data_IF_707025063363
#
_entry.id   IF_707025063363
#
_cell.length_a   1.000
_cell.length_b   1.000
_cell.length_c   1.000
_cell.angle_alpha   90.00
_cell.angle_beta   90.00
_cell.angle_gamma   90.00
#
_symmetry.space_group_name_H-M   'P 1'
#
loop_
_entity.id
_entity.type
_entity.pdbx_description
1 polymer ?
#
# COMPACT_ATOMS: atom_id res chain seq x y z
N UNK A 1 -34.10 41.49 -34.68
CA UNK A 1 -33.65 40.46 -33.63
C UNK A 1 -33.67 38.82 -34.41
N UNK A 2 -32.72 38.51 -34.85
CA UNK A 2 -31.99 37.02 -35.39
C UNK A 2 -32.20 35.91 -34.10
N UNK A 3 -33.58 35.29 -34.34
CA UNK A 3 -33.74 34.21 -32.72
C UNK A 3 -32.38 33.13 -33.26
N UNK A 4 -31.65 33.48 -32.66
CA UNK A 4 -30.51 32.41 -32.08
C UNK A 4 -31.89 30.63 -31.93
N UNK A 5 -31.68 30.13 -32.90
CA UNK A 5 -31.95 28.62 -32.97
C UNK A 5 -31.44 27.74 -32.16
N UNK A 6 -31.43 26.97 -31.39
CA UNK A 6 -30.70 26.15 -30.30
C UNK A 6 -30.17 25.39 -31.11
N UNK A 7 -29.41 25.07 -31.52
CA UNK A 7 -28.16 24.11 -32.51
C UNK A 7 -28.69 22.31 -31.68
N UNK A 8 -29.70 21.93 -33.14
CA UNK A 8 -30.42 20.95 -32.43
C UNK A 8 -29.58 19.75 -32.35
N UNK A 9 -30.19 19.10 -31.13
CA UNK A 9 -29.16 17.70 -30.93
C UNK A 9 -28.06 17.41 -29.95
N UNK A 10 -27.62 18.86 -29.37
CA UNK A 10 -26.78 19.32 -27.88
C UNK A 10 -27.63 18.89 -26.75
N UNK A 11 -26.84 17.86 -25.92
CA UNK A 11 -27.67 17.28 -24.58
C UNK A 11 -27.11 18.54 -23.94
N UNK A 12 -27.64 17.93 -22.73
CA UNK A 12 -27.09 18.61 -21.24
C UNK A 12 -25.80 18.19 -20.74
N UNK A 13 -25.24 19.42 -20.00
CA UNK A 13 -23.50 18.72 -19.69
C UNK A 13 -24.22 17.76 -18.41
N UNK A 14 -22.86 16.49 -19.11
CA UNK A 14 -22.61 15.54 -18.23
C UNK A 14 -21.86 15.65 -16.75
N UNK A 15 -21.79 15.53 -15.78
CA UNK A 15 -21.28 16.24 -14.51
C UNK A 15 -20.60 15.10 -13.91
N UNK A 16 -18.89 14.84 -13.68
CA UNK A 16 -18.85 13.80 -12.85
C UNK A 16 -18.24 14.46 -11.93
N UNK A 17 -18.95 14.52 -10.38
CA UNK A 17 -18.60 14.96 -8.94
C UNK A 17 -18.10 14.43 -8.15
N UNK A 18 -18.12 12.64 -8.43
CA UNK A 18 -17.66 11.94 -7.63
C UNK A 18 -16.44 10.76 -8.32
N UNK A 19 -15.61 11.20 -8.20
CA UNK A 19 -14.30 10.41 -8.49
C UNK A 19 -14.22 8.81 -7.82
N UNK A 20 -14.17 7.95 -8.66
CA UNK A 20 -13.87 6.95 -8.17
C UNK A 20 -11.54 6.28 -8.51
N UNK A 21 -11.12 5.72 -7.80
CA UNK A 21 -9.96 5.57 -8.12
C UNK A 21 -9.45 4.86 -9.24
N UNK A 22 -8.44 3.93 -9.50
CA UNK A 22 -7.45 3.21 -10.32
C UNK A 22 -8.10 1.84 -10.42
N UNK A 23 -8.90 1.61 -11.56
CA UNK A 23 -9.98 0.62 -11.93
C UNK A 23 -8.52 -0.12 -12.97
N UNK A 24 -7.89 -1.17 -12.81
CA UNK A 24 -6.77 -1.39 -13.93
C UNK A 24 -6.91 -3.06 -13.90
N UNK A 25 -7.93 -3.53 -13.97
CA UNK A 25 -8.85 -5.06 -15.22
C UNK A 25 -8.29 -4.90 -15.91
N UNK A 26 -8.57 -6.33 -16.86
CA UNK A 26 -8.24 -6.44 -18.17
C UNK A 26 -9.40 -6.03 -19.25
N UNK A 27 -10.37 -5.22 -18.60
CA UNK A 27 -11.71 -4.51 -18.92
C UNK A 27 -10.72 -3.28 -19.68
N UNK A 28 -11.24 -3.37 -21.08
CA UNK A 28 -10.92 -1.79 -21.68
C UNK A 28 -11.72 -0.50 -21.12
N UNK A 29 -12.44 -0.57 -19.91
CA UNK A 29 -12.89 0.46 -19.20
C UNK A 29 -14.32 0.97 -20.15
N UNK A 30 -15.13 0.22 -20.64
CA UNK A 30 -16.48 0.69 -20.80
C UNK A 30 -17.63 0.57 -20.04
N UNK A 31 -17.12 -0.60 -19.13
CA UNK A 31 -18.24 -0.92 -18.06
C UNK A 31 -18.15 -0.06 -16.78
N UNK A 32 -16.97 0.74 -16.70
CA UNK A 32 -16.84 1.26 -15.29
C UNK A 32 -17.47 2.35 -15.20
N UNK A 33 -17.65 2.70 -14.08
CA UNK A 33 -18.34 3.91 -13.32
C UNK A 33 -17.71 5.31 -14.08
N UNK A 34 -18.42 6.60 -14.38
CA UNK A 34 -17.77 7.58 -15.20
C UNK A 34 -16.66 8.66 -13.97
N UNK A 35 -16.84 8.18 -13.00
CA UNK A 35 -15.45 8.87 -11.86
C UNK A 35 -14.24 8.17 -11.79
N UNK A 36 -14.44 6.71 -12.46
CA UNK A 36 -13.51 5.58 -12.11
C UNK A 36 -12.11 6.04 -13.23
N UNK A 37 -10.66 5.32 -12.67
CA UNK A 37 -9.69 6.46 -13.69
C UNK A 37 -9.04 4.70 -13.85
N UNK A 38 -8.75 4.39 -15.57
CA UNK A 38 -8.51 3.48 -16.25
C UNK A 38 -6.86 2.91 -16.00
N UNK A 39 -6.07 4.31 -15.36
CA UNK A 39 -4.98 4.66 -15.10
C UNK A 39 -4.51 5.91 -14.36
N UNK A 40 -3.15 5.78 -13.36
CA UNK A 40 -2.69 6.98 -12.73
C UNK A 40 -1.87 6.59 -11.87
N UNK A 41 -1.69 7.54 -11.56
CA UNK A 41 -0.74 7.86 -10.60
C UNK A 41 -0.81 9.02 -9.48
N UNK A 42 0.12 9.07 -8.03
CA UNK A 42 0.12 9.99 -7.09
C UNK A 42 -1.19 10.82 -6.66
N UNK A 43 -2.02 11.10 -7.38
CA UNK A 43 -3.50 10.98 -6.81
C UNK A 43 -3.95 10.38 -5.37
N UNK A 44 -4.95 10.88 -4.48
CA UNK A 44 -5.84 10.33 -3.67
C UNK A 44 -6.99 10.97 -3.60
N UNK A 45 -7.79 10.13 -3.05
CA UNK A 45 -9.17 10.72 -2.64
C UNK A 45 -9.19 10.84 -0.89
N UNK A 46 -8.47 11.34 -0.37
CA UNK A 46 -8.66 12.05 0.74
C UNK A 46 -9.52 13.23 1.19
N UNK A 47 -9.66 14.39 -0.29
CA UNK A 47 -10.93 14.96 -0.39
C UNK A 47 -11.88 14.86 -1.08
N UNK A 48 -12.70 13.33 -0.39
CA UNK A 48 -13.29 12.92 -1.11
C UNK A 48 -14.86 13.66 -0.79
N UNK A 49 -15.95 14.44 -2.07
CA UNK A 49 -15.71 13.50 -3.17
C UNK A 49 -14.90 13.86 -4.00
N UNK A 50 -14.08 14.97 -3.95
CA UNK A 50 -13.00 15.43 -5.00
C UNK A 50 -11.90 14.64 -5.23
N UNK A 51 -10.86 14.59 -5.93
CA UNK A 51 -9.67 14.34 -6.26
C UNK A 51 -8.69 15.35 -6.37
N UNK A 52 -7.67 14.62 -5.27
CA UNK A 52 -6.39 15.38 -5.17
C UNK A 52 -5.37 14.94 -4.93
N UNK A 53 -4.13 14.95 -4.84
CA UNK A 53 -3.16 14.80 -4.81
C UNK A 53 -2.57 13.48 -3.47
N UNK A 54 -2.09 12.79 -3.00
CA UNK A 54 -1.82 12.25 -2.39
C UNK A 54 -0.81 12.76 -1.35
N UNK A 55 -0.67 12.74 0.21
CA UNK A 55 -0.12 12.94 0.90
C UNK A 55 1.53 13.08 0.68
N UNK A 56 2.41 13.86 0.39
CA UNK A 56 3.70 14.10 0.37
C UNK A 56 4.75 12.51 1.64
N UNK A 57 5.56 13.60 1.90
CA UNK A 57 6.53 13.11 2.87
C UNK A 57 7.54 14.19 3.68
N UNK A 58 8.54 13.89 4.81
CA UNK A 58 9.19 14.11 5.46
C UNK A 58 10.29 13.06 5.70
N UNK A 59 11.61 13.57 5.29
CA UNK A 59 12.77 13.18 6.27
C UNK A 59 12.75 12.29 7.50
N UNK A 60 12.50 11.14 8.01
CA UNK A 60 13.33 11.50 9.65
C UNK A 60 14.67 11.53 9.73
N UNK A 61 14.69 12.28 9.91
CA UNK A 61 16.81 12.27 10.58
C UNK A 61 16.94 12.88 9.06
N UNK A 62 18.91 12.24 9.03
CA UNK A 62 19.18 12.64 7.72
C UNK A 62 19.02 10.95 7.26
N UNK A 63 18.96 10.65 5.63
CA UNK A 63 19.51 9.15 5.23
C UNK A 63 20.64 8.66 5.26
N UNK A 64 20.81 7.46 5.75
CA UNK A 64 21.70 6.95 6.25
C UNK A 64 22.62 6.41 4.98
N UNK A 65 22.35 6.56 3.45
CA UNK A 65 22.86 6.16 2.38
C UNK A 65 23.03 4.87 2.03
N UNK A 66 22.55 3.97 2.74
CA UNK A 66 22.85 2.56 2.66
C UNK A 66 21.14 2.05 3.06
N UNK A 67 20.58 1.08 2.63
CA UNK A 67 19.60 -0.04 2.39
C UNK A 67 18.96 0.10 3.84
N UNK A 68 17.91 0.79 3.94
CA UNK A 68 17.15 0.48 5.26
C UNK A 68 16.39 -1.32 5.37
N UNK A 69 17.26 -1.92 6.24
CA UNK A 69 16.57 -3.45 6.06
C UNK A 69 15.19 -3.80 6.48
N UNK A 70 14.67 -2.86 7.98
CA UNK A 70 14.08 -3.10 8.39
C UNK A 70 13.43 -2.01 9.11
N UNK A 71 12.33 -1.57 9.65
CA UNK A 71 12.10 -0.79 10.73
C UNK A 71 11.11 -0.90 11.38
N UNK A 72 10.46 -0.41 12.63
CA UNK A 72 9.74 -1.30 13.54
C UNK A 72 9.41 -0.80 15.36
N UNK A 73 8.30 -0.42 15.76
CA UNK A 73 8.03 0.46 16.36
C UNK A 73 8.61 -0.10 17.82
N UNK A 74 8.85 1.15 19.01
CA UNK A 74 8.64 0.57 20.21
C UNK A 74 7.52 1.41 21.06
N UNK A 75 6.59 0.67 21.35
CA UNK A 75 5.77 1.31 22.23
C UNK A 75 4.73 2.82 21.22
N UNK A 76 4.65 2.17 20.50
CA UNK A 76 4.53 2.99 19.30
C UNK A 76 4.55 4.46 19.86
N UNK A 77 5.82 4.81 20.46
CA UNK A 77 6.72 5.54 20.34
C UNK A 77 8.03 6.51 19.95
N UNK A 78 8.66 5.49 19.61
CA UNK A 78 9.44 5.18 19.10
C UNK A 78 9.83 4.51 17.57
N UNK A 79 10.69 5.14 16.68
CA UNK A 79 10.91 4.43 15.69
C UNK A 79 12.44 3.70 15.47
N UNK A 80 12.54 2.35 15.31
CA UNK A 80 13.74 1.95 15.35
C UNK A 80 14.08 0.94 13.94
N UNK A 81 15.04 1.18 13.48
CA UNK A 81 15.86 0.73 12.02
C UNK A 81 16.71 0.02 12.24
N UNK A 82 16.88 -1.22 11.78
CA UNK A 82 18.04 -1.85 11.04
C UNK A 82 18.75 -1.32 9.95
N UNK A 83 19.89 -0.83 9.59
CA UNK A 83 20.83 -0.23 8.91
C UNK A 83 22.55 -0.63 9.04
N UNK A 84 22.67 -1.18 7.85
CA UNK A 84 23.66 -1.90 7.29
C UNK A 84 24.63 -2.56 8.80
N UNK A 85 23.62 -3.78 8.94
CA UNK A 85 23.57 -4.45 10.65
C UNK A 85 24.28 -3.78 11.70
N UNK A 86 23.39 -2.69 11.80
CA UNK A 86 23.28 -1.79 13.04
C UNK A 86 21.65 -1.68 13.65
N UNK A 87 21.23 -1.72 14.59
CA UNK A 87 20.26 -1.48 15.11
C UNK A 87 20.31 0.28 15.75
N UNK A 88 19.91 1.06 14.89
CA UNK A 88 19.66 2.19 15.21
C UNK A 88 17.88 2.84 15.96
N UNK A 89 18.16 4.13 16.67
CA UNK A 89 16.71 4.57 16.74
C UNK A 89 16.78 5.66 16.52
N UNK A 90 15.46 6.27 16.23
CA UNK A 90 15.29 7.99 16.53
C UNK A 90 15.05 8.57 17.45
N UNK A 91 15.67 9.84 18.07
CA UNK A 91 15.74 9.80 19.31
C UNK A 91 15.04 11.60 19.15
N UNK A 92 14.39 12.13 18.41
CA UNK A 92 13.08 12.66 17.86
C UNK A 92 14.10 14.05 16.75
N UNK A 93 15.39 14.12 16.80
CA UNK A 93 15.85 14.68 15.97
C UNK A 93 17.23 14.01 15.11
N UNK A 94 17.86 13.05 15.81
CA UNK A 94 18.55 12.21 14.94
C UNK A 94 18.53 10.69 15.25
N UNK A 95 19.42 10.16 14.01
CA UNK A 95 19.66 8.39 14.51
C UNK A 95 20.38 8.19 14.72
N UNK A 96 20.61 7.51 15.90
CA UNK A 96 21.50 7.15 17.10
C UNK A 96 21.44 5.37 17.00
N UNK A 97 23.02 5.28 17.22
CA UNK A 97 23.20 3.76 17.82
C UNK A 97 22.68 3.32 18.98
N UNK A 98 22.15 2.09 19.73
CA UNK A 98 21.58 1.93 20.51
C UNK A 98 22.70 1.41 21.13
N UNK A 99 22.83 1.57 22.57
CA UNK A 99 23.80 0.54 22.75
C UNK A 99 24.04 -0.94 23.04
N UNK A 100 24.95 -2.18 23.66
CA UNK A 100 24.80 -3.14 23.67
C UNK A 100 25.14 -3.91 22.47
N UNK A 101 24.38 -5.32 22.37
CA UNK A 101 24.57 -6.24 21.03
C UNK A 101 23.87 -5.49 20.24
N UNK A 102 24.07 -4.30 19.56
CA UNK A 102 23.16 -3.62 18.46
C UNK A 102 23.97 -3.23 17.26
N UNK A 103 25.23 -4.30 17.14
CA UNK A 103 25.76 -4.30 15.73
C UNK A 103 26.39 -5.80 15.39
N UNK A 104 26.35 -5.93 14.14
CA UNK A 104 26.93 -7.21 13.81
C UNK A 104 25.76 -8.09 13.49
N UNK A 105 24.66 -7.26 12.97
CA UNK A 105 23.39 -7.92 12.23
C UNK A 105 23.77 -8.57 10.78
N UNK A 106 22.96 -9.75 10.41
CA UNK A 106 22.80 -9.24 9.07
C UNK A 106 22.10 -8.54 8.42
N UNK A 107 22.75 -8.42 6.81
CA UNK A 107 22.83 -7.13 5.95
C UNK A 107 21.86 -7.69 5.04
N UNK A 108 21.10 -9.33 4.59
CA UNK A 108 20.88 -10.08 3.46
C UNK A 108 19.64 -10.26 4.63
N UNK A 109 19.28 -10.39 5.74
CA UNK A 109 18.04 -10.80 6.36
C UNK A 109 17.03 -9.81 6.55
N UNK A 110 15.91 -9.83 6.57
CA UNK A 110 15.26 -8.74 6.88
C UNK A 110 14.15 -9.52 8.18
N UNK A 111 14.49 -7.81 9.07
CA UNK A 111 13.79 -8.18 10.78
C UNK A 111 12.01 -8.38 10.46
N UNK A 112 11.91 -8.87 11.65
CA UNK A 112 10.50 -9.20 12.16
C UNK A 112 10.36 -8.86 13.42
N UNK A 113 9.66 -7.95 13.51
CA UNK A 113 9.44 -7.26 15.10
C UNK A 113 8.13 -7.54 15.89
N UNK A 114 8.20 -7.72 17.45
CA UNK A 114 7.11 -7.19 18.11
C UNK A 114 7.77 -6.97 19.61
N UNK A 115 6.05 -6.18 20.12
CA UNK A 115 6.55 -5.62 21.65
C UNK A 115 5.66 -6.66 22.34
N UNK A 116 6.59 -6.95 23.57
CA UNK A 116 6.30 -7.46 24.43
C UNK A 116 6.20 -7.32 26.03
N UNK A 117 6.13 -7.05 26.86
CA UNK A 117 6.02 -6.88 28.49
C UNK A 117 5.94 -8.28 29.20
N UNK A 118 5.54 -8.96 29.31
CA UNK A 118 5.09 -10.49 30.25
C UNK A 118 5.40 -10.11 31.37
N UNK A 119 6.09 -10.45 32.03
CA UNK A 119 7.07 -10.65 33.25
C UNK A 119 8.33 -9.79 33.04
N UNK A 120 8.67 -8.72 32.43
CA UNK A 120 9.58 -7.95 32.47
C UNK A 120 9.31 -6.43 32.82
N UNK A 121 10.32 -6.36 33.73
CA UNK A 121 10.63 -4.67 34.46
C UNK A 121 9.38 -3.64 33.48
N UNK A 122 9.76 -3.40 31.98
CA UNK A 122 8.84 -3.05 31.01
C UNK A 122 9.02 -3.34 29.75
N UNK A 123 8.32 -2.78 29.04
CA UNK A 123 8.09 -3.45 27.58
C UNK A 123 9.09 -3.27 26.71
N UNK A 124 9.36 -4.59 26.17
CA UNK A 124 10.83 -4.93 25.66
C UNK A 124 10.57 -4.91 23.75
N UNK A 125 11.40 -4.25 23.15
CA UNK A 125 10.51 -4.45 21.36
C UNK A 125 11.88 -5.81 20.85
N UNK A 126 11.00 -6.55 20.72
CA UNK A 126 11.83 -8.17 19.73
C UNK A 126 12.12 -7.86 18.71
N UNK A 127 13.49 -8.41 18.07
CA UNK A 127 13.71 -8.29 16.58
C UNK A 127 14.23 -9.89 16.43
N UNK A 128 13.65 -10.73 15.30
CA UNK A 128 14.50 -11.93 14.82
C UNK A 128 14.36 -11.48 13.15
N UNK A 129 15.11 -12.35 12.74
CA UNK A 129 15.30 -12.27 11.33
C UNK A 129 16.13 -13.56 10.41
N UNK A 130 15.87 -14.63 11.48
CA UNK A 130 16.21 -16.42 10.93
C UNK A 130 17.81 -16.17 10.95
N UNK A 131 18.68 -15.73 10.65
CA UNK A 131 20.03 -15.25 10.92
C UNK A 131 20.80 -15.00 11.97
N UNK A 132 20.59 -14.09 12.73
CA UNK A 132 21.18 -13.75 14.08
C UNK A 132 20.15 -14.18 15.02
N UNK A 133 20.77 -14.50 16.23
CA UNK A 133 20.63 -14.61 17.44
C UNK A 133 19.00 -13.77 17.98
N UNK A 134 17.96 -13.78 18.51
CA UNK A 134 17.07 -12.99 19.06
C UNK A 134 17.90 -11.88 19.84
N UNK A 135 17.45 -10.61 19.65
CA UNK A 135 17.64 -9.95 20.15
C UNK A 135 16.53 -9.23 20.29
N UNK A 136 16.57 -8.53 21.68
CA UNK A 136 15.39 -7.35 22.06
C UNK A 136 15.78 -6.00 22.75
N UNK A 137 15.38 -4.62 22.84
CA UNK A 137 15.77 -3.40 23.31
C UNK A 137 14.64 -3.57 24.41
N UNK A 138 14.98 -3.03 25.61
CA UNK A 138 14.23 -2.90 26.83
C UNK A 138 14.57 -1.73 27.28
N UNK A 139 14.59 -0.71 26.06
CA UNK A 139 14.55 0.86 26.22
C UNK A 139 15.71 1.79 26.57
N UNK A 140 16.83 0.75 26.84
CA UNK A 140 18.30 1.46 26.90
C UNK A 140 19.00 1.06 26.25
N UNK A 141 19.05 -0.91 26.06
CA UNK A 141 20.15 -1.16 25.67
C UNK A 141 19.59 -2.74 24.30
N UNK A 142 20.24 -3.53 23.78
CA UNK A 142 19.75 -3.91 23.02
C UNK A 142 20.64 -5.44 23.51
N UNK A 143 19.84 -6.08 23.76
CA UNK A 143 20.81 -7.51 24.57
C UNK A 143 20.41 -8.55 23.38
N UNK A 144 21.13 -9.75 23.86
CA UNK A 144 21.03 -11.01 23.08
C UNK A 144 20.55 -12.00 23.67
N UNK A 145 19.10 -12.41 23.30
CA UNK A 145 18.69 -13.85 23.72
C UNK A 145 19.10 -14.85 24.09
N UNK A 146 19.73 -15.64 24.58
CA UNK A 146 20.65 -16.65 24.10
C UNK A 146 19.48 -17.98 24.16
N UNK A 147 18.42 -18.33 25.37
CA UNK A 147 17.51 -19.04 25.51
C UNK A 147 16.46 -19.74 24.25
N UNK A 148 16.73 -18.16 23.39
CA UNK A 148 15.87 -18.14 22.27
C UNK A 148 15.92 -19.46 21.13
N UNK A 149 15.06 -19.93 20.45
CA UNK A 149 15.96 -20.89 19.24
C UNK A 149 16.35 -20.20 18.14
N UNK A 150 17.44 -20.63 17.94
CA UNK A 150 18.50 -20.82 16.57
C UNK A 150 17.47 -20.67 15.32
N UNK A 151 18.04 -19.43 14.43
CA UNK A 151 17.29 -19.16 13.77
C UNK A 151 15.56 -18.76 13.58
N UNK A 152 15.30 -18.34 14.84
CA UNK A 152 14.40 -17.61 14.75
C UNK A 152 13.84 -16.47 13.79
N UNK A 153 12.59 -16.54 12.83
CA UNK A 153 12.41 -15.97 11.75
C UNK A 153 11.49 -14.39 11.67
N UNK A 154 10.58 -15.07 11.97
CA UNK A 154 9.31 -14.08 12.48
C UNK A 154 9.29 -14.60 13.67
N UNK A 155 8.27 -13.24 14.37
CA UNK A 155 7.93 -13.44 15.75
C UNK A 155 7.01 -12.63 15.68
N UNK A 156 6.04 -12.74 16.94
CA UNK A 156 4.65 -12.16 17.08
C UNK A 156 3.83 -12.59 18.84
N UNK A 157 3.77 -11.63 19.36
CA UNK A 157 2.51 -11.91 20.53
C UNK A 157 1.28 -12.40 20.16
N UNK A 158 0.81 -13.41 21.01
CA UNK A 158 -1.01 -13.35 21.40
C UNK A 158 -1.06 -13.67 22.82
N UNK A 159 -2.17 -13.46 23.41
CA UNK A 159 -2.15 -13.76 25.12
C UNK A 159 -1.16 -13.86 25.47
N UNK A 160 0.16 -12.91 26.09
CA UNK A 160 1.04 -12.79 26.89
C UNK A 160 2.22 -13.80 26.44
N UNK A 161 2.28 -14.31 25.44
CA UNK A 161 3.21 -14.76 24.79
C UNK A 161 3.82 -14.49 23.78
N UNK A 162 5.13 -15.12 23.14
CA UNK A 162 5.79 -15.11 21.96
C UNK A 162 5.97 -16.48 21.12
N UNK A 163 5.76 -16.58 20.54
CA UNK A 163 5.82 -17.47 19.32
C UNK A 163 6.74 -17.14 18.28
N UNK A 164 7.48 -18.28 17.97
CA UNK A 164 8.89 -17.58 16.85
C UNK A 164 8.58 -18.86 15.87
N UNK A 165 8.91 -18.46 14.33
CA UNK A 165 8.75 -19.37 13.65
C UNK A 165 10.42 -20.06 13.13
N UNK A 166 10.52 -20.84 12.80
CA UNK A 166 11.85 -21.83 12.56
C UNK A 166 11.34 -22.64 11.49
N UNK A 167 12.03 -22.56 10.41
CA UNK A 167 11.97 -23.59 9.34
C UNK A 167 10.08 -23.99 8.89
N UNK A 168 9.36 -24.65 9.55
CA UNK A 168 8.09 -25.68 9.59
C UNK A 168 7.33 -25.51 10.78
N UNK A 169 8.49 -25.15 12.04
CA UNK A 169 7.71 -25.24 13.15
C UNK A 169 7.62 -23.83 14.77
N UNK A 170 6.39 -23.96 14.73
CA UNK A 170 6.24 -22.70 15.35
C UNK A 170 6.58 -23.06 17.40
N UNK A 171 7.41 -22.36 17.38
CA UNK A 171 8.26 -22.15 19.10
C UNK A 171 7.20 -21.29 19.75
N UNK A 172 7.18 -21.71 20.62
CA UNK A 172 6.78 -20.26 21.88
C UNK A 172 6.97 -20.96 23.20
N UNK A 173 7.19 -19.32 23.74
CA UNK A 173 7.35 -19.13 25.02
C UNK A 173 7.13 -19.65 26.29
N UNK A 174 7.39 -19.62 27.78
CA UNK A 174 6.64 -19.64 28.45
C UNK A 174 5.74 -18.58 28.94
N UNK A 175 4.49 -18.70 29.22
CA UNK A 175 3.70 -17.78 29.70
C UNK A 175 3.64 -16.13 29.96
N UNK A 176 3.90 -15.15 29.68
CA UNK A 176 4.38 -14.25 30.25
C UNK A 176 6.19 -13.68 30.53
N UNK A 177 6.82 -15.25 30.00
CA UNK A 177 8.20 -15.03 30.78
C UNK A 177 8.80 -14.85 28.86
N UNK A 178 8.99 -14.36 28.09
CA UNK A 178 9.54 -14.14 26.44
C UNK A 178 10.61 -14.25 26.51
N UNK A 179 11.50 -14.54 27.88
CA UNK A 179 13.10 -14.76 27.37
C UNK A 179 13.44 -16.25 27.99
N UNK A 180 12.15 -16.77 28.03
CA UNK A 180 12.21 -18.33 28.77
C UNK A 180 11.60 -19.41 27.60
N UNK A 181 12.47 -19.95 26.91
CA UNK A 181 11.91 -20.97 25.82
C UNK A 181 11.92 -22.15 26.33
N UNK A 182 12.47 -22.72 27.38
CA UNK A 182 12.62 -24.26 27.88
C UNK A 182 11.72 -24.23 29.33
N UNK A 183 10.57 -23.73 29.62
CA UNK A 183 9.96 -23.68 30.60
C UNK A 183 9.07 -24.86 30.03
N UNK A 184 8.96 -25.87 31.77
CA UNK A 184 8.51 -27.32 31.85
C UNK A 184 7.01 -27.19 31.17
N UNK A 185 6.61 -27.57 30.83
CA UNK A 185 5.15 -27.99 30.30
C UNK A 185 4.27 -26.74 29.67
N UNK A 186 5.14 -25.46 29.93
CA UNK A 186 4.67 -24.33 29.49
C UNK A 186 5.61 -23.78 28.07
N UNK A 187 6.61 -23.75 27.50
CA UNK A 187 7.02 -23.48 26.58
C UNK A 187 7.57 -25.30 25.69
N UNK A 188 7.70 -24.45 24.22
CA UNK A 188 7.92 -25.56 23.77
C UNK A 188 7.77 -25.74 21.80
N UNK A 189 7.22 -26.52 21.13
CA UNK A 189 6.83 -26.30 19.94
C UNK A 189 5.88 -27.29 19.10
N UNK A 190 5.55 -26.59 18.02
CA UNK A 190 4.10 -27.22 17.01
C UNK A 190 4.76 -27.28 15.48
N UNK A 191 4.54 -28.70 15.32
CA UNK A 191 4.92 -28.75 13.45
C UNK A 191 3.38 -28.32 12.84
N UNK A 192 3.69 -27.34 12.24
CA UNK A 192 3.03 -27.07 10.87
C UNK A 192 2.97 -27.56 9.65
N UNK A 193 2.36 -29.05 9.83
CA UNK A 193 3.05 -29.67 8.82
C UNK A 193 2.07 -29.64 7.31
N UNK A 194 2.51 -29.60 5.98
CA UNK A 194 2.08 -29.80 4.74
C UNK A 194 2.28 -31.14 3.75
N UNK A 195 1.90 -31.53 2.86
CA UNK A 195 2.01 -32.44 1.87
C UNK A 195 3.58 -31.92 1.16
N UNK A 196 3.70 -30.88 1.00
CA UNK A 196 5.00 -30.36 -0.10
C UNK A 196 6.03 -30.05 0.85
N UNK A 197 6.23 -30.20 2.43
CA UNK A 197 7.15 -29.68 3.44
C UNK A 197 7.17 -28.44 2.96
N UNK A 198 6.68 -27.47 3.22
CA UNK A 198 6.93 -25.92 2.93
C UNK A 198 6.90 -25.19 4.67
N UNK A 199 8.66 -24.48 4.15
CA UNK A 199 8.77 -23.42 5.47
C UNK A 199 7.45 -22.44 5.92
N UNK A 200 7.09 -22.24 7.03
CA UNK A 200 6.30 -20.80 7.44
C UNK A 200 7.08 -19.84 6.55
N UNK A 201 6.19 -19.41 5.80
CA UNK A 201 6.24 -17.65 5.01
C UNK A 201 6.32 -16.57 6.11
N UNK A 202 5.35 -16.41 7.04
CA UNK A 202 5.30 -15.63 8.23
C UNK A 202 4.05 -16.02 9.01
N UNK A 203 3.52 -15.24 9.99
CA UNK A 203 3.07 -15.20 11.16
C UNK A 203 2.47 -13.92 12.00
N UNK A 204 1.14 -13.76 11.68
CA UNK A 204 0.61 -13.05 12.66
C UNK A 204 -0.61 -13.52 13.72
N UNK A 205 -0.71 -12.30 14.59
CA UNK A 205 -1.33 -12.32 15.49
C UNK A 205 -2.74 -12.13 14.96
N UNK A 206 -3.86 -12.83 15.52
CA UNK A 206 -5.34 -11.66 14.94
C UNK A 206 -6.35 -12.19 16.14
N UNK A 207 -7.58 -11.55 15.99
CA UNK A 207 -8.16 -11.92 17.43
C UNK A 207 -8.41 -13.20 17.71
N UNK A 208 -8.35 -13.33 18.90
CA UNK A 208 -8.41 -14.78 19.66
C UNK A 208 -7.79 -16.00 18.81
N UNK A 209 -6.49 -15.73 18.06
CA UNK A 209 -5.64 -16.79 17.26
C UNK A 209 -4.39 -16.15 16.59
N UNK A 210 -3.22 -17.14 16.50
CA UNK A 210 -1.94 -16.90 15.95
C UNK A 210 -2.14 -17.53 14.53
N UNK A 211 -2.14 -16.77 13.34
CA UNK A 211 -2.45 -17.11 11.83
C UNK A 211 -1.12 -17.79 11.41
N UNK A 212 -0.34 -18.65 11.01
CA UNK A 212 0.32 -18.92 10.16
C UNK A 212 0.52 -18.94 8.91
N UNK A 213 1.27 -18.25 8.35
CA UNK A 213 1.02 -18.21 6.76
C UNK A 213 2.60 -19.43 6.38
N UNK A 214 1.99 -20.02 5.22
CA UNK A 214 2.87 -21.01 4.17
C UNK A 214 2.75 -20.68 3.09
N UNK A 215 3.61 -20.40 1.97
CA UNK A 215 3.47 -20.08 0.35
C UNK A 215 2.11 -20.66 -0.24
N UNK A 216 1.48 -21.61 0.08
CA UNK A 216 -0.15 -22.66 0.07
C UNK A 216 -0.59 -22.75 0.77
N UNK A 217 -0.59 -22.59 1.78
CA UNK A 217 -1.36 -23.54 3.29
C UNK A 217 -1.28 -21.96 4.19
N UNK A 218 -2.74 -21.98 4.80
CA UNK A 218 -2.86 -21.07 6.48
C UNK A 218 -3.24 -22.07 7.24
N UNK A 219 -2.76 -21.64 8.38
CA UNK A 219 -3.16 -22.20 9.49
C UNK A 219 -3.08 -21.66 10.71
N UNK A 220 -4.45 -21.93 11.37
CA UNK A 220 -4.83 -20.90 12.54
C UNK A 220 -4.81 -21.82 14.08
N UNK A 221 -3.85 -21.20 14.91
CA UNK A 221 -3.74 -21.75 16.34
C UNK A 221 -4.43 -21.18 17.35
N UNK A 222 -6.00 -22.27 17.67
CA UNK A 222 -6.67 -21.39 18.84
C UNK A 222 -6.13 -21.92 20.57
N UNK A 223 -6.32 -21.48 21.21
CA UNK A 223 -6.32 -21.69 22.77
C UNK A 223 -5.05 -20.46 23.28
N UNK A 224 -5.46 -20.53 24.59
CA UNK A 224 -4.32 -19.49 25.54
C UNK A 224 -3.34 -20.39 25.99
N UNK A 225 -2.92 -21.69 26.12
CA UNK A 225 -1.75 -22.55 26.20
C UNK A 225 -1.66 -23.80 25.56
N UNK A 226 -0.40 -24.33 26.13
CA UNK A 226 -0.32 -25.41 25.33
C UNK A 226 -1.32 -26.83 25.62
N UNK A 227 -2.15 -27.08 26.48
CA UNK A 227 -3.03 -27.55 26.99
C UNK A 227 -4.69 -27.69 26.21
N UNK A 228 -4.71 -26.36 25.66
CA UNK A 228 -5.51 -26.12 25.02
C UNK A 228 -5.28 -25.77 23.39
N UNK A 229 -4.23 -26.08 23.39
CA UNK A 229 -3.80 -25.54 21.81
C UNK A 229 -4.43 -26.19 21.17
N UNK A 230 -5.28 -26.21 19.72
CA UNK A 230 -6.26 -26.38 18.64
C UNK A 230 -5.81 -25.60 17.48
N UNK A 231 -4.39 -26.64 16.71
CA UNK A 231 -3.75 -26.63 15.68
C UNK A 231 -5.54 -27.06 14.22
N UNK A 232 -5.52 -26.21 13.42
CA UNK A 232 -6.87 -25.91 12.39
C UNK A 232 -6.18 -25.73 11.01
N UNK A 233 -6.33 -26.26 10.19
CA UNK A 233 -5.73 -25.73 8.65
C UNK A 233 -6.92 -25.33 7.78
N UNK A 234 -6.54 -24.00 7.43
CA UNK A 234 -7.82 -22.70 7.38
C UNK A 234 -8.02 -22.81 5.49
N UNK A 235 -6.71 -22.72 4.66
CA UNK A 235 -6.17 -23.22 3.51
C UNK A 235 -5.40 -23.96 3.40
N UNK A 236 -5.37 -25.06 2.44
CA UNK A 236 -4.57 -25.91 1.57
C UNK A 236 -3.98 -25.49 -0.08
N UNK A 237 -4.16 -24.59 -0.28
CA UNK A 237 -3.67 -24.35 -1.73
C UNK A 237 -3.81 -22.31 -1.74
N UNK A 238 -3.08 -21.92 -0.77
CA UNK A 238 -3.21 -20.64 -0.76
C UNK A 238 -2.72 -19.71 0.72
N UNK A 239 -2.05 -19.03 0.39
CA UNK A 239 -0.73 -18.86 1.21
C UNK A 239 -0.15 -17.08 1.23
N UNK A 240 0.59 -16.72 1.80
CA UNK A 240 1.12 -15.33 1.98
C UNK A 240 2.59 -15.54 1.30
N UNK A 241 3.23 -14.81 0.36
CA UNK A 241 4.47 -14.78 0.19
C UNK A 241 5.68 -14.28 0.92
N UNK A 242 5.13 -13.40 1.79
CA UNK A 242 6.69 -13.61 3.06
C UNK A 242 5.98 -12.45 3.97
N UNK A 243 6.53 -12.02 5.10
CA UNK A 243 6.02 -12.01 6.61
C UNK A 243 5.67 -10.66 6.43
N UNK A 244 6.67 -10.01 5.82
CA UNK A 244 6.25 -8.37 5.10
C UNK A 244 5.17 -8.14 4.63
N UNK A 245 4.55 -8.80 3.85
CA UNK A 245 3.29 -8.61 2.90
C UNK A 245 1.79 -9.58 3.63
N UNK A 246 1.96 -9.54 4.87
CA UNK A 246 1.17 -9.95 5.84
C UNK A 246 0.69 -8.76 7.01
N UNK A 247 -0.63 -8.11 7.42
CA UNK A 247 -0.49 -6.81 8.09
C UNK A 247 -2.24 -7.44 8.66
N UNK A 248 -2.56 -7.66 10.19
CA UNK A 248 -3.70 -7.21 10.51
C UNK A 248 -3.97 -5.45 10.57
N UNK A 249 -5.61 -5.32 9.93
CA UNK A 249 -6.30 -4.07 10.61
C UNK A 249 -7.39 -4.16 10.78
N UNK A 250 -7.80 -3.60 12.04
CA UNK A 250 -8.85 -3.67 12.67
C UNK A 250 -9.69 -4.93 12.31
N UNK A 251 -8.80 -5.84 13.13
CA UNK A 251 -9.17 -7.71 12.62
C UNK A 251 -9.26 -8.39 11.86
N UNK A 252 -9.03 -8.32 10.60
CA UNK A 252 -9.11 -8.34 9.67
C UNK A 252 -7.59 -8.49 9.11
N UNK A 253 -7.00 -9.64 8.74
CA UNK A 253 -5.77 -10.15 7.88
C UNK A 253 -5.99 -9.88 6.59
N UNK A 254 -4.42 -8.60 6.02
CA UNK A 254 -4.65 -8.63 4.68
C UNK A 254 -3.40 -9.35 4.31
N UNK A 255 -3.46 -9.88 3.24
CA UNK A 255 -1.91 -10.59 2.83
C UNK A 255 -1.84 -10.66 1.36
N UNK A 256 -0.53 -10.67 0.30
CA UNK A 256 -0.37 -10.56 -0.58
C UNK A 256 -0.31 -12.23 -0.54
N UNK A 257 -0.64 -13.00 -2.28
CA UNK A 257 -0.52 -13.99 -2.63
C UNK A 257 -0.47 -13.62 -3.89
N UNK A 258 0.12 -14.58 -5.09
CA UNK A 258 0.79 -14.65 -6.32
C UNK A 258 -0.70 -13.88 -6.95
N UNK A 259 -1.66 -14.48 -7.05
CA UNK A 259 -3.20 -13.92 -7.34
C UNK A 259 -3.76 -12.73 -7.27
N UNK A 260 -3.07 -12.18 -6.24
CA UNK A 260 -4.40 -11.01 -5.07
C UNK A 260 -3.70 -10.45 -4.20
N UNK A 261 -4.32 -9.71 -3.77
CA UNK A 261 -4.29 -9.32 -2.17
C UNK A 261 -5.79 -9.82 -1.86
N UNK A 262 -5.35 -10.40 -0.34
CA UNK A 262 -6.81 -11.15 0.35
C UNK A 262 -7.04 -10.76 1.61
N UNK A 263 -7.94 -10.79 1.69
CA UNK A 263 -8.86 -10.51 3.21
C UNK A 263 -9.04 -11.44 3.71
N UNK A 264 -8.63 -11.77 5.34
CA UNK A 264 -9.05 -13.04 6.15
C UNK A 264 -9.76 -12.59 7.33
N UNK A 265 -10.58 -13.36 7.64
CA UNK A 265 -11.35 -13.03 8.96
C UNK A 265 -11.34 -13.62 10.17
N UNK A 266 -11.00 -15.19 9.44
CA UNK A 266 -10.61 -15.56 10.63
C UNK A 266 -11.80 -17.17 10.55
N UNK A 267 -12.69 -17.09 9.54
CA UNK A 267 -13.73 -17.77 9.40
C UNK A 267 -13.52 -18.21 7.62
N UNK A 268 -14.42 -19.49 7.29
CA UNK A 268 -13.83 -19.75 5.91
C UNK A 268 -12.97 -19.18 4.61
N UNK A 269 -12.68 -19.13 3.27
CA UNK A 269 -11.88 -18.99 2.58
C UNK A 269 -11.80 -17.27 2.64
N UNK A 270 -10.46 -17.10 3.09
CA UNK A 270 -9.91 -15.38 2.48
C UNK A 270 -10.42 -15.25 0.89
N UNK A 271 -10.74 -14.09 0.72
CA UNK A 271 -11.26 -12.99 -0.04
C UNK A 271 -10.42 -12.34 -0.89
N UNK A 272 -10.72 -12.41 -2.19
CA UNK A 272 -9.91 -11.29 -2.78
C UNK A 272 -10.96 -9.98 -3.66
N UNK A 273 -12.40 -10.06 -3.82
CA UNK A 273 -12.77 -9.38 -4.84
C UNK A 273 -12.59 -7.80 -5.15
N UNK A 274 -11.79 -7.17 -3.87
CA UNK A 274 -11.77 -5.87 -3.46
C UNK A 274 -10.49 -5.74 -4.36
N UNK A 275 -9.04 -6.64 -4.62
CA UNK A 275 -8.04 -6.97 -5.20
C UNK A 275 -8.26 -6.70 -7.21
N UNK A 276 -9.51 -7.13 -7.69
CA UNK A 276 -9.88 -7.43 -8.86
C UNK A 276 -9.61 -5.45 -9.24
N UNK A 277 -9.96 -4.40 -8.96
CA UNK A 277 -9.45 -3.33 -9.45
C UNK A 277 -8.14 -3.19 -10.12
N UNK A 278 -6.68 -4.09 -8.65
CA UNK A 278 -5.72 -3.96 -9.08
C UNK A 278 -5.12 -5.23 -9.89
N UNK A 279 -5.83 -5.91 -10.91
CA UNK A 279 -5.69 -7.14 -11.01
C UNK A 279 -4.33 -7.21 -12.00
N UNK A 280 -4.27 -6.20 -12.91
CA UNK A 280 -3.11 -5.65 -14.36
C UNK A 280 -1.63 -5.43 -13.33
N UNK A 281 -1.57 -5.08 -12.18
CA UNK A 281 -0.41 -4.49 -10.89
C UNK A 281 -0.12 -6.27 -10.80
N UNK A 282 -1.11 -6.58 -9.91
CA UNK A 282 -0.27 -7.96 -9.58
C UNK A 282 0.16 -8.96 -10.64
N UNK A 283 -0.75 -8.82 -11.56
CA UNK A 283 -0.26 -9.84 -12.96
C UNK A 283 1.26 -9.30 -13.50
N UNK A 284 1.94 -7.73 -13.35
CA UNK A 284 2.89 -7.52 -13.73
C UNK A 284 4.20 -7.72 -12.09
N UNK A 285 3.76 -7.76 -10.88
CA UNK A 285 4.69 -8.43 -10.27
C UNK A 285 6.00 -9.22 -10.66
N UNK A 286 7.28 -8.62 -10.27
CA UNK A 286 8.46 -9.76 -10.92
C UNK A 286 8.46 -10.62 -9.67
N UNK A 287 8.18 -11.36 -10.63
CA UNK A 287 8.37 -13.13 -10.10
C UNK A 287 9.60 -13.56 -9.36
N UNK A 288 10.85 -12.73 -9.49
CA UNK A 288 12.05 -12.45 -8.94
C UNK A 288 11.99 -11.88 -7.66
N UNK A 289 11.10 -10.69 -7.94
CA UNK A 289 11.80 -10.02 -6.75
C UNK A 289 10.11 -10.04 -5.54
N UNK A 290 9.41 -11.25 -5.78
CA UNK A 290 7.78 -10.95 -4.91
C UNK A 290 8.19 -11.21 -3.50
N UNK A 291 9.36 -11.55 -2.77
CA UNK A 291 9.66 -11.52 -1.81
C UNK A 291 10.02 -10.13 -1.33
N UNK A 292 10.03 -9.00 -2.25
CA UNK A 292 10.34 -7.51 -1.93
C UNK A 292 8.74 -6.95 -1.53
N UNK A 293 7.67 -7.43 -1.84
CA UNK A 293 6.27 -7.36 -1.52
C UNK A 293 6.51 -6.72 0.21
N UNK A 294 5.73 -5.76 0.71
CA UNK A 294 5.39 -5.43 1.73
C UNK A 294 3.99 -4.51 2.12
N UNK A 295 3.29 -5.15 3.22
CA UNK A 295 1.85 -4.23 3.40
C UNK A 295 2.48 -3.07 5.00
N UNK A 296 1.54 -2.19 4.51
CA UNK A 296 1.58 -0.89 5.78
C UNK A 296 0.12 -0.48 5.83
N UNK A 297 -0.15 0.33 7.16
CA UNK A 297 -1.51 0.65 6.95
C UNK A 297 -0.92 2.35 8.20
N UNK A 298 -1.84 3.20 7.83
CA UNK A 298 -1.87 3.90 8.84
C UNK A 298 -3.05 4.05 9.67
N UNK A 299 -4.04 2.74 9.85
CA UNK A 299 -4.83 2.60 10.73
C UNK A 299 -5.85 3.11 9.90
N UNK A 300 -6.32 3.55 8.81
CA UNK A 300 -7.42 3.44 7.85
C UNK A 300 -6.98 2.93 6.75
N UNK A 301 -6.42 3.30 5.71
CA UNK A 301 -5.67 2.90 4.91
C UNK A 301 -4.72 1.15 4.35
N UNK A 302 -4.53 0.71 3.89
CA UNK A 302 -3.68 -0.40 3.33
C UNK A 302 -3.13 -0.01 2.03
N UNK A 303 -1.75 -0.26 2.41
CA UNK A 303 -0.45 0.23 1.37
C UNK A 303 -0.23 -1.21 1.16
N UNK A 304 -0.16 -1.02 -0.19
CA UNK A 304 0.63 -2.51 -1.05
C UNK A 304 1.68 -1.92 -1.94
N UNK A 305 2.91 -2.40 -1.28
CA UNK A 305 4.39 -1.99 -1.94
C UNK A 305 4.26 -3.59 -2.68
N UNK A 306 4.37 -3.06 -3.80
CA UNK A 306 4.91 -4.54 -5.19
C UNK A 306 6.56 -4.06 -6.12
N UNK A 307 6.86 -4.56 -6.55
CA UNK A 307 8.17 -4.56 -7.44
C UNK A 307 7.21 -4.95 -8.80
N UNK A 308 6.83 -4.02 -9.70
CA UNK A 308 6.67 -4.07 -10.85
C UNK A 308 7.40 -4.78 -12.45
N UNK A 309 6.70 -5.22 -12.97
CA UNK A 309 8.18 -5.69 -14.29
C UNK A 309 9.65 -5.85 -13.58
N UNK A 310 10.42 -5.66 -14.49
CA UNK A 310 11.71 -5.71 -14.31
C UNK A 310 12.44 -5.12 -13.15
N UNK A 311 11.40 -4.56 -11.62
CA UNK A 311 12.34 -3.88 -10.78
C UNK A 311 12.92 -5.26 -9.51
N UNK A 312 13.77 -4.64 -9.39
CA UNK A 312 14.63 -5.85 -8.50
C UNK A 312 14.02 -5.23 -6.41
N UNK A 313 13.49 -4.30 -6.56
CA UNK A 313 12.77 -3.64 -5.31
C UNK A 313 11.45 -3.53 -5.51
N UNK A 314 10.78 -3.01 -4.42
CA UNK A 314 9.45 -2.51 -4.92
C UNK A 314 9.70 -0.78 -5.14
N UNK A 315 8.83 -0.34 -6.19
CA UNK A 315 8.80 0.73 -7.04
C UNK A 315 7.28 1.49 -7.14
N UNK A 316 5.85 0.52 -6.37
CA UNK A 316 4.52 1.06 -6.55
C UNK A 316 4.28 0.63 -5.31
N UNK A 317 3.55 1.67 -4.64
CA UNK A 317 2.82 1.38 -3.72
C UNK A 317 1.29 1.47 -4.37
N UNK A 318 0.32 0.33 -3.75
CA UNK A 318 -1.24 0.73 -4.35
C UNK A 318 -1.75 1.02 -2.18
N UNK A 319 -2.41 2.22 -2.79
CA UNK A 319 -3.39 2.77 -1.60
C UNK A 319 -4.51 2.05 -1.70
N UNK A 320 -4.92 1.34 -0.39
CA UNK A 320 -6.29 0.71 -0.61
C UNK A 320 -7.12 1.79 0.69
N UNK A 321 -8.19 1.85 0.65
CA UNK A 321 -9.44 2.43 1.18
C UNK A 321 -10.35 1.45 1.92
N UNK A 322 -10.70 0.76 2.45
CA UNK A 322 -11.65 -0.09 3.23
C UNK A 322 -12.75 0.21 3.24
N UNK A 323 -12.61 2.05 3.99
CA UNK A 323 -14.54 2.45 4.27
C UNK A 323 -15.16 2.37 2.80
N UNK A 324 -14.37 3.21 1.09
CA UNK A 324 -14.63 3.56 -0.07
C UNK A 324 -14.57 2.63 -0.59
N UNK A 325 -13.70 1.68 -0.64
CA UNK A 325 -13.68 0.22 -1.61
C UNK A 325 -12.82 0.82 -2.94
N UNK A 326 -11.34 1.85 -2.65
CA UNK A 326 -10.83 2.80 -3.41
C UNK A 326 -9.73 2.29 -2.92
N UNK A 327 -8.95 2.26 -4.92
CA UNK A 327 -7.43 2.18 -4.84
C UNK A 327 -6.99 3.18 -5.72
N UNK A 328 -5.93 3.49 -5.16
CA UNK A 328 -4.74 4.59 -5.76
C UNK A 328 -3.66 4.09 -5.76
N UNK A 329 -2.59 4.83 -6.99
CA UNK A 329 -1.30 3.82 -6.89
C UNK A 329 -0.35 5.10 -6.69
N UNK A 330 0.66 5.38 -6.26
CA UNK A 330 1.62 6.00 -5.35
C UNK A 330 3.20 5.63 -6.79
N UNK A 331 4.09 6.47 -7.34
CA UNK A 331 5.00 6.28 -7.44
C UNK A 331 5.71 7.14 -7.05
N UNK A 332 7.15 7.05 -7.50
CA UNK A 332 8.50 7.50 -6.54
C UNK A 332 8.85 7.44 -5.28
N UNK A 333 8.49 6.11 -5.00
CA UNK A 333 9.03 5.04 -3.60
C UNK A 333 9.40 4.18 -3.99
N UNK A 334 10.61 3.47 -3.03
CA UNK A 334 11.62 2.49 -3.25
C UNK A 334 11.19 1.72 -1.64
N UNK A 335 9.72 1.47 -1.01
CA UNK A 335 9.68 0.71 -0.03
C UNK A 335 10.19 -0.66 0.65
N UNK A 336 11.02 -0.26 1.55
CA UNK A 336 11.46 -2.10 1.92
C UNK A 336 10.46 -2.61 3.17
N UNK A 337 9.89 -1.79 4.18
CA UNK A 337 9.05 -2.23 4.96
C UNK A 337 8.41 -0.87 5.40
N UNK A 338 7.15 -0.80 6.21
CA UNK A 338 6.11 0.02 6.87
C UNK A 338 6.05 -0.24 7.97
N UNK A 339 6.05 1.02 8.83
CA UNK A 339 5.72 0.52 10.48
C UNK A 339 4.51 2.08 10.84
N UNK A 340 3.65 1.67 11.49
CA UNK A 340 2.65 3.08 12.14
C UNK A 340 2.91 3.28 13.26
N UNK A 341 3.05 4.60 13.65
CA UNK A 341 3.17 5.14 14.91
C UNK A 341 1.72 5.92 14.99
N UNK A 342 0.83 5.52 15.79
CA UNK A 342 -0.30 5.92 16.33
C UNK A 342 -1.50 6.20 14.59
N UNK A 343 -1.66 6.97 14.09
CA UNK A 343 -1.70 7.36 13.04
C UNK A 343 -0.84 7.81 11.85
N UNK A 344 0.53 8.15 12.28
CA UNK A 344 1.46 8.79 11.73
C UNK A 344 2.08 6.87 10.62
N UNK A 345 1.88 7.29 9.40
CA UNK A 345 3.02 5.75 8.78
C UNK A 345 4.50 6.71 8.11
N UNK A 346 5.07 5.63 8.48
CA UNK A 346 6.58 5.57 8.25
C UNK A 346 7.06 4.82 7.19
N UNK A 347 7.78 4.89 5.92
CA UNK A 347 8.44 4.32 5.10
C UNK A 347 9.66 3.82 5.26
N UNK A 348 10.17 3.32 5.19
CA UNK A 348 11.55 2.44 5.03
C UNK A 348 11.94 2.34 3.30
N UNK A 349 13.17 2.65 3.03
CA UNK A 349 13.30 2.69 1.54
C UNK A 349 14.69 2.47 1.50
N UNK A 350 15.03 1.81 -0.16
CA UNK A 350 16.17 1.15 -0.20
C UNK A 350 17.22 2.40 -0.41
N UNK A 351 16.93 3.08 -0.72
CA UNK A 351 18.09 4.86 -0.45
C UNK A 351 18.86 5.28 1.14
N UNK A 352 17.91 4.42 2.18
CA UNK A 352 18.52 4.46 3.07
C UNK A 352 18.06 5.91 3.74
N UNK A 353 16.80 6.22 3.32
CA UNK A 353 15.76 7.31 4.11
C UNK A 353 14.55 6.53 4.76
N UNK A 354 14.19 6.56 5.74
CA UNK A 354 12.78 6.31 6.61
C UNK A 354 12.17 7.88 6.59
N UNK A 355 11.02 7.99 5.87
CA UNK A 355 10.12 8.92 5.35
C UNK A 355 8.40 8.92 5.77
N UNK A 356 8.59 9.85 6.93
CA UNK A 356 7.20 10.38 7.44
C UNK A 356 6.26 10.49 6.26
N UNK A 357 5.15 10.21 6.38
CA UNK A 357 4.09 10.37 5.14
C UNK A 357 2.84 11.47 5.70
N UNK A 358 2.90 12.24 5.00
CA UNK A 358 2.36 13.83 4.98
C UNK A 358 2.83 14.91 4.66
N UNK A 359 1.83 15.90 4.59
CA UNK A 359 2.06 16.93 4.16
C UNK A 359 1.71 17.16 2.24
N UNK A 360 2.33 18.12 1.99
CA UNK A 360 1.52 18.91 0.30
C UNK A 360 3.03 18.42 -0.63
N UNK A 361 4.47 17.95 0.20
CA UNK A 361 5.40 18.09 -0.63
C UNK A 361 6.43 16.46 -0.92
N UNK A 362 6.94 16.12 -1.25
CA UNK A 362 8.45 14.87 -1.18
C UNK A 362 9.57 15.74 -1.19
N UNK A 363 9.42 15.87 0.29
CA UNK A 363 10.57 16.70 1.33
C UNK A 363 11.17 17.84 0.32
N UNK A 364 10.10 19.00 0.04
CA UNK A 364 10.09 19.65 -0.04
C UNK A 364 9.94 20.21 -1.91
N UNK A 365 10.47 18.49 -2.94
CA UNK A 365 9.86 18.18 -4.23
C UNK A 365 8.28 18.39 -4.66
N UNK A 366 8.45 19.05 -5.30
CA UNK A 366 6.30 18.93 -5.63
C UNK A 366 6.23 17.95 -6.64
N UNK A 367 5.07 16.90 -6.05
CA UNK A 367 4.80 15.74 -6.47
C UNK A 367 4.08 15.65 -7.85
N UNK A 368 4.58 14.80 -8.36
CA UNK A 368 4.27 14.89 -10.10
C UNK A 368 2.44 13.63 -9.96
N UNK A 369 1.66 13.56 -10.71
CA UNK A 369 0.65 13.27 -10.34
C UNK A 369 0.06 12.89 -12.07
N UNK A 370 -0.92 12.07 -12.51
CA UNK A 370 -1.33 11.44 -13.43
C UNK A 370 -2.60 10.76 -13.30
N UNK A 371 -3.73 11.43 -13.93
CA UNK A 371 -5.18 10.66 -14.12
C UNK A 371 -5.36 10.25 -15.03
N UNK A 372 -6.07 9.07 -15.57
CA UNK A 372 -6.63 9.10 -17.10
C UNK A 372 -7.96 8.11 -16.62
N UNK A 373 -8.72 9.38 -17.42
CA UNK A 373 -10.56 9.21 -17.39
C UNK A 373 -10.37 7.76 -18.44
N UNK A 374 -11.60 6.48 -17.72
CA UNK A 374 -12.11 5.50 -18.80
C UNK A 374 -12.62 6.70 -20.40
N UNK A 375 -12.61 5.00 -21.15
CA UNK A 375 -13.65 5.83 -22.08
C UNK A 375 -14.61 6.55 -22.45
N UNK A 376 -14.65 7.60 -22.06
CA UNK A 376 -16.28 8.23 -22.06
C UNK A 376 -16.89 8.09 -23.53
N UNK A 377 -18.20 6.94 -23.70
CA UNK A 377 -19.13 6.87 -24.29
C UNK A 377 -20.35 7.29 -23.78
N UNK A 378 -21.48 7.22 -24.69
CA UNK A 378 -23.01 7.06 -24.39
C UNK A 378 -23.56 5.90 -24.57
N UNK A 379 -24.39 5.70 -24.13
CA UNK A 379 -25.52 4.27 -23.75
C UNK A 379 -25.18 3.62 -24.87
N UNK A 380 -25.06 4.10 -26.50
CA UNK A 380 -24.86 3.74 -27.80
C UNK A 380 -23.97 4.21 -28.30
N UNK A 381 -22.53 3.45 -28.76
CA UNK A 381 -21.09 3.28 -29.41
C UNK A 381 -21.18 3.35 -30.54
N UNK A 382 -22.44 2.96 -31.15
CA UNK A 382 -22.30 3.15 -32.70
C UNK A 382 -23.02 4.25 -33.28
N UNK A 383 -23.50 5.14 -32.38
CA UNK A 383 -24.22 6.38 -32.50
C UNK A 383 -23.02 7.34 -32.66
N UNK A 384 -22.94 8.17 -33.99
CA UNK A 384 -22.03 9.17 -34.25
C UNK A 384 -22.19 10.21 -33.72
N UNK A 385 -21.22 11.03 -32.33
CA UNK A 385 -21.06 12.24 -31.71
C UNK A 385 -20.46 12.85 -31.78
N UNK A 386 -20.31 14.76 -31.60
CA UNK A 386 -19.91 15.73 -31.82
C UNK A 386 -19.92 15.60 -30.26
N UNK A 387 -17.91 15.81 -29.52
CA UNK A 387 -17.85 16.47 -28.21
C UNK A 387 -17.53 17.72 -28.74
N UNK A 388 -18.49 18.65 -28.45
CA UNK A 388 -18.99 20.31 -28.00
C UNK A 388 -17.98 20.46 -27.07
N UNK A 389 -18.15 20.66 -25.71
CA UNK A 389 -17.68 21.10 -24.95
C UNK A 389 -16.85 20.15 -23.66
N UNK A 390 -15.69 20.37 -23.09
CA UNK A 390 -15.74 19.52 -22.18
C UNK A 390 -14.62 20.83 -20.96
N UNK A 391 -15.07 20.48 -19.85
CA UNK A 391 -14.11 21.33 -18.84
C UNK A 391 -13.64 20.62 -17.57
N UNK A 392 -13.00 21.29 -17.24
CA UNK A 392 -13.00 21.11 -15.27
C UNK A 392 -12.57 22.03 -14.69
N UNK A 393 -13.25 21.80 -13.35
CA UNK A 393 -13.35 22.82 -12.56
C UNK A 393 -11.93 22.43 -11.31
N UNK A 394 -10.99 23.07 -10.91
CA UNK A 394 -10.28 22.68 -9.76
C UNK A 394 -9.56 23.96 -9.49
N UNK A 395 -8.98 23.97 -7.86
CA UNK A 395 -8.16 24.43 -7.51
C UNK A 395 -6.66 24.25 -7.17
N UNK A 396 -6.12 25.05 -7.83
CA UNK A 396 -4.15 25.22 -7.87
C UNK A 396 -3.63 26.24 -6.79
N UNK A 397 -2.62 25.12 -5.65
CA UNK A 397 -2.11 26.21 -5.01
C UNK A 397 -0.83 26.76 -5.69
N UNK A 398 -0.08 28.10 -5.52
CA UNK A 398 0.81 28.52 -6.21
C UNK A 398 1.95 27.47 -6.11
N UNK A 399 2.34 27.42 -7.78
CA UNK A 399 3.75 26.50 -7.98
C UNK A 399 3.24 25.40 -8.72
N UNK A 400 1.84 25.04 -8.45
CA UNK A 400 1.34 23.89 -9.28
C UNK A 400 0.91 24.34 -10.70
N UNK A 401 0.69 22.83 -11.41
CA UNK A 401 0.74 22.84 -13.02
C UNK A 401 0.00 21.89 -12.86
N UNK A 402 -1.18 21.80 -14.18
CA UNK A 402 -2.02 21.04 -14.48
C UNK A 402 -1.77 20.82 -15.76
N UNK A 403 -1.71 19.98 -16.99
CA UNK A 403 -2.14 19.81 -18.31
C UNK A 403 -3.10 18.84 -18.49
N UNK A 404 -4.31 19.24 -19.35
CA UNK A 404 -5.28 18.20 -19.91
C UNK A 404 -5.30 18.40 -21.56
N UNK A 405 -5.19 16.51 -21.42
CA UNK A 405 -4.96 15.86 -22.79
C UNK A 405 -6.45 14.99 -22.89
N UNK A 406 -6.27 14.55 -24.56
CA UNK A 406 -7.42 14.18 -25.04
C UNK A 406 -6.44 12.79 -26.10
N UNK A 407 -7.25 11.72 -25.89
CA UNK A 407 -6.81 10.90 -26.75
C UNK A 407 -8.34 10.08 -27.47
N UNK A 408 -8.34 9.54 -28.88
CA UNK A 408 -8.82 8.85 -29.54
C UNK A 408 -9.10 7.34 -29.37
N UNK A 409 -7.88 6.70 -28.88
CA UNK A 409 -7.27 5.88 -28.64
C UNK A 409 -8.05 4.92 -27.49
N UNK A 410 -8.21 4.06 -27.75
CA UNK A 410 -8.78 2.77 -26.73
C UNK A 410 -7.73 2.67 -25.35
N UNK A 411 -6.83 2.50 -25.73
CA UNK A 411 -5.32 2.15 -25.07
C UNK A 411 -4.09 2.88 -25.90
N UNK A 412 -2.99 2.99 -24.57
CA UNK A 412 -1.82 3.19 -24.82
C UNK A 412 -1.50 4.95 -24.71
N UNK A 413 -0.49 5.42 -25.06
CA UNK A 413 0.12 6.80 -24.38
C UNK A 413 0.72 6.98 -25.54
N UNK A 414 0.88 6.49 -26.66
CA UNK A 414 1.42 7.47 -27.85
C UNK A 414 0.98 7.91 -28.49
N UNK A 415 -0.57 8.67 -28.44
CA UNK A 415 -1.79 9.67 -29.27
C UNK A 415 -2.50 10.46 -28.47
N UNK A 416 -1.71 10.91 -27.54
CA UNK A 416 -2.31 12.13 -26.52
C UNK A 416 -2.11 13.59 -27.69
N UNK A 417 -2.63 14.13 -27.60
CA UNK A 417 -3.18 15.80 -28.02
C UNK A 417 -3.12 16.62 -26.99
N UNK A 418 -2.16 17.20 -26.39
CA UNK A 418 -2.23 18.10 -25.11
C UNK A 418 -3.17 19.75 -26.21
N UNK A 419 -3.91 19.49 -24.69
CA UNK A 419 -4.98 20.53 -25.26
C UNK A 419 -4.39 22.04 -24.49
N UNK A 420 -4.15 22.15 -23.32
CA UNK A 420 -4.38 23.35 -22.65
C UNK A 420 -3.47 22.74 -21.47
N UNK A 421 -2.65 23.91 -21.01
CA UNK A 421 -1.63 24.24 -19.81
C UNK A 421 -2.18 24.96 -18.46
N UNK A 422 -2.22 24.61 -17.18
CA UNK A 422 -2.28 25.75 -16.49
C UNK A 422 -1.74 25.82 -15.65
N UNK A 423 -1.22 27.11 -14.83
CA UNK A 423 -0.09 27.12 -13.87
C UNK A 423 -0.45 28.16 -13.01
N UNK A 424 -0.59 27.86 -11.85
CA UNK A 424 -0.76 28.97 -10.74
C UNK A 424 -0.02 30.18 -10.51
N UNK A 425 -0.03 31.20 -10.58
CA UNK A 425 1.18 32.27 -10.37
C UNK A 425 0.97 32.72 -9.11
N UNK A 426 -0.07 33.30 -8.75
CA UNK A 426 -0.56 34.21 -7.31
C UNK A 426 -1.90 33.49 -6.79
N UNK A 427 -1.60 33.01 -5.57
CA UNK A 427 -2.71 32.54 -4.48
C UNK A 427 -3.17 31.66 -4.93
N UNK A 428 -4.23 30.85 -4.22
CA UNK A 428 -4.94 29.88 -4.71
C UNK A 428 -6.03 30.25 -5.56
N UNK A 429 -5.97 29.35 -6.55
CA UNK A 429 -6.87 29.68 -8.15
C UNK A 429 -7.79 28.73 -8.93
N UNK A 430 -9.14 29.29 -8.59
CA UNK A 430 -10.18 28.30 -8.75
C UNK A 430 -10.56 28.63 -10.17
N UNK A 431 -9.96 27.34 -10.81
CA UNK A 431 -10.38 27.76 -12.84
C UNK A 431 -10.99 26.52 -13.21
N UNK A 432 -12.30 27.67 -13.88
CA UNK A 432 -13.19 26.49 -14.67
C UNK A 432 -12.03 26.44 -16.25
N UNK A 433 -11.52 25.49 -16.28
CA UNK A 433 -10.89 25.33 -17.69
C UNK A 433 -11.68 24.45 -18.23
N UNK A 434 -11.90 25.25 -20.36
CA UNK A 434 -12.09 24.46 -21.24
C UNK A 434 -11.51 24.29 -21.92
N UNK A 435 -11.46 22.73 -22.13
CA UNK A 435 -11.10 21.78 -22.91
C UNK A 435 -11.43 21.56 -24.56
N UNK A 436 -10.83 22.49 -25.23
CA UNK A 436 -10.68 22.62 -26.57
C UNK A 436 -11.27 20.66 -27.32
N UNK A 437 -12.65 20.41 -27.75
CA UNK A 437 -12.45 19.15 -28.37
C UNK A 437 -12.34 19.56 -29.90
N UNK A 438 -11.33 20.05 -30.32
CA UNK A 438 -11.63 20.37 -32.15
C UNK A 438 -10.84 19.22 -32.75
N UNK A 439 -9.54 18.59 -32.40
CA UNK A 439 -9.06 17.61 -32.16
C UNK A 439 -9.31 16.14 -32.29
N UNK A 440 -10.67 15.81 -31.18
CA UNK A 440 -11.54 15.00 -31.19
C UNK A 440 -12.83 14.66 -31.65
N UNK A 441 -13.06 15.82 -32.11
CA UNK A 441 -14.74 16.31 -32.61
C UNK A 441 -15.55 15.33 -33.27
N UNK A 442 -15.20 14.01 -34.14
CA UNK A 442 -15.61 13.15 -34.94
C UNK A 442 -15.32 11.53 -34.13
N UNK A 443 -14.85 11.77 -33.09
CA UNK A 443 -14.67 10.64 -32.14
C UNK A 443 -15.94 9.90 -31.38
N UNK A 444 -16.24 8.67 -31.58
CA UNK A 444 -17.45 7.93 -30.73
C UNK A 444 -16.99 7.97 -29.00
N UNK A 445 -15.71 7.68 -29.08
CA UNK A 445 -15.41 7.67 -27.71
C UNK A 445 -14.11 8.50 -27.26
N UNK A 446 -13.82 9.00 -25.87
CA UNK A 446 -12.63 9.84 -25.31
C UNK A 446 -12.43 9.57 -24.46
N UNK A 447 -11.45 9.45 -24.35
CA UNK A 447 -10.30 9.72 -22.87
C UNK A 447 -9.85 10.76 -22.41
N UNK A 448 -9.82 11.23 -21.00
CA UNK A 448 -9.36 12.71 -20.58
C UNK A 448 -7.98 12.36 -19.92
N UNK A 449 -6.95 13.13 -20.22
CA UNK A 449 -5.82 12.76 -19.11
C UNK A 449 -5.36 13.90 -18.84
N UNK A 450 -5.33 14.06 -17.37
CA UNK A 450 -4.62 15.34 -16.26
C UNK A 450 -3.78 14.94 -15.67
N UNK A 451 -2.21 15.53 -15.92
CA UNK A 451 -1.16 15.38 -15.69
C UNK A 451 -0.77 16.63 -15.15
N UNK A 452 0.36 16.65 -14.21
CA UNK A 452 0.62 18.06 -13.46
C UNK A 452 1.57 17.75 -12.42
N UNK A 453 1.83 19.03 -11.79
CA UNK A 453 3.08 18.83 -10.54
C UNK A 453 2.39 19.25 -9.67
N UNK A 454 2.56 19.31 -8.03
CA UNK A 454 2.20 20.05 -6.92
C UNK A 454 0.47 20.42 -6.90
N UNK A 455 -0.06 20.30 -5.80
CA UNK A 455 -1.16 20.31 -5.06
C UNK A 455 -1.97 21.23 -5.99
N UNK A 456 -2.77 20.05 -6.85
CA UNK A 456 -4.02 19.85 -7.46
C UNK A 456 -5.38 20.05 -6.67
N UNK A 457 -6.63 20.09 -6.85
CA UNK A 457 -7.86 19.40 -6.06
C UNK A 457 -8.37 19.37 -7.32
N UNK A 458 -9.59 18.57 -7.69
CA UNK A 458 -10.42 18.45 -9.22
C UNK A 458 -11.94 18.42 -8.58
N UNK A 459 -12.31 19.29 -8.49
CA UNK A 459 -14.19 18.82 -8.16
C UNK A 459 -15.01 18.22 -9.12
N UNK A 460 -14.76 18.95 -10.19
CA UNK A 460 -16.10 18.62 -11.38
C UNK A 460 -15.44 18.30 -12.77
N UNK A 461 -15.38 17.10 -13.26
CA UNK A 461 -14.91 17.45 -14.82
C UNK A 461 -16.47 17.19 -15.49
N UNK A 462 -16.82 17.92 -16.28
CA UNK A 462 -18.06 17.91 -17.55
C UNK A 462 -18.15 17.78 -19.01
N UNK A 463 -18.70 17.21 -19.29
CA UNK A 463 -18.73 17.11 -20.49
C UNK A 463 -19.82 17.28 -21.17
N UNK A 464 -20.18 17.73 -22.54
CA UNK A 464 -20.94 18.12 -23.25
C UNK A 464 -20.60 17.84 -24.47
N UNK A 465 -22.18 16.87 -24.76
CA UNK A 465 -22.20 16.45 -26.58
C UNK A 465 -23.12 16.75 -27.23
N UNK A 466 -22.97 16.42 -28.41
CA UNK A 466 -23.88 16.81 -30.00
C UNK A 466 -24.28 15.27 -30.10
N UNK A 467 -25.39 14.96 -30.57
CA UNK A 467 -25.73 13.51 -31.18
C UNK A 467 -26.36 13.67 -32.12
N UNK A 468 -25.40 13.05 -33.11
CA UNK A 468 -26.05 13.13 -34.75
C UNK A 468 -27.40 12.00 -35.23
N UNK A 469 -28.01 12.65 -36.22
CA UNK A 469 -29.34 11.75 -36.29
C UNK A 469 -28.67 10.54 -36.65
N UNK A 470 -29.48 9.44 -36.20
CA UNK A 470 -29.78 8.14 -36.65
C UNK A 470 -29.60 8.28 -38.19
N UNK A 471 -28.59 7.53 -38.69
CA UNK A 471 -28.60 7.46 -40.67
C UNK A 471 -29.18 5.63 -40.85
#
# INVERSE_FOLDING_TARGET
MAYMQPIRGIMEPIPINTFGGVYAADDKGFSLNDGMATDGYNMSYLNYPAMGIRPGYSLLGTAFGSKVQGVGSWKATEVHAIVNGAWQRFNGTSWVSVTGTSTGLSTSADPSWTNTQGNLSAMSLFMANGVDQLRYYDGTTVTTNTAAPAGANFITQHDNRMYAAVGNTVHYCGLRTPNNWTAVNDAGQIVAETETGENISGMVAGPKRLTIFKPNAIFDLFGTGPKEFTFVRSANDLGAINNKSILTVAGIIYFIHDTGVYSYIGSGRPRKDFSQAIYNYIKRINPSAKNKCSLGTDGTNLYVSIPLDNATEANTILEYNPDRGVWNVWKGYSPTMFVNINTDLYIANVDGSVRKVGGSTDNGAAITWKWVSKPFAEASITQRKIWYNLWTYSDFTPGSSMTASLSKDLTGDSNWYQIKNISATTGLQNSRTVVPTGNVANSNFLRLKLEGVGPVTTYEISRQLRKMPYK
#
